data_IF_501476400066
#
_entry.id   IF_501476400066
#
_cell.length_a   1.000
_cell.length_b   1.000
_cell.length_c   1.000
_cell.angle_alpha   90.00
_cell.angle_beta   90.00
_cell.angle_gamma   90.00
#
_symmetry.space_group_name_H-M   'P 1'
#
loop_
_entity.id
_entity.type
_entity.pdbx_description
1 polymer ?
#
# COMPACT_ATOMS: atom_id res chain seq x y z
N UNK A 1 -5.77 7.43 16.21
CA UNK A 1 -6.23 7.29 15.18
C UNK A 1 -5.90 6.30 14.30
N UNK A 2 -4.50 6.00 14.47
CA UNK A 2 -3.68 5.51 13.90
C UNK A 2 -3.63 3.70 14.66
N UNK A 3 -3.91 3.84 16.20
CA UNK A 3 -3.93 2.45 17.10
C UNK A 3 -5.48 1.99 16.82
N UNK A 4 -6.39 3.43 16.35
CA UNK A 4 -7.73 2.09 16.42
C UNK A 4 -8.06 1.30 14.59
N UNK A 5 -7.37 1.69 13.68
CA UNK A 5 -7.27 1.06 12.60
C UNK A 5 -6.05 0.18 12.68
N UNK A 6 -5.51 0.05 13.08
CA UNK A 6 -4.31 -0.92 13.49
C UNK A 6 -5.18 -2.57 14.46
N UNK A 7 -5.96 -1.77 15.81
CA UNK A 7 -6.16 -2.45 16.65
C UNK A 7 -7.91 -3.64 15.81
N UNK A 8 -8.52 -2.36 14.73
CA UNK A 8 -9.61 -2.93 14.03
C UNK A 8 -8.93 -3.80 12.89
N UNK A 9 -8.04 -3.60 12.24
CA UNK A 9 -7.17 -4.24 11.19
C UNK A 9 -6.96 -6.04 12.05
N UNK A 10 -6.06 -5.77 12.81
CA UNK A 10 -5.87 -6.89 13.45
C UNK A 10 -7.02 -8.02 14.02
N UNK A 11 -8.12 -7.02 14.83
CA UNK A 11 -8.88 -8.00 14.82
C UNK A 11 -9.85 -8.85 13.59
N UNK A 12 -9.65 -8.00 12.35
CA UNK A 12 -10.50 -8.82 10.92
C UNK A 12 -9.49 -9.79 10.30
N UNK A 13 -8.17 -9.58 11.01
CA UNK A 13 -7.37 -10.64 10.42
C UNK A 13 -7.48 -11.74 11.45
N UNK A 14 -6.95 -11.51 12.62
CA UNK A 14 -6.98 -12.60 13.45
C UNK A 14 -8.38 -13.29 13.39
N UNK A 15 -10.21 -12.91 13.47
CA UNK A 15 -11.07 -13.09 12.90
C UNK A 15 -11.40 -14.24 11.59
N UNK A 16 -10.41 -14.10 10.69
CA UNK A 16 -10.77 -14.94 9.88
C UNK A 16 -9.49 -15.96 9.39
N UNK A 17 -8.86 -15.65 10.73
CA UNK A 17 -7.10 -17.13 10.17
C UNK A 17 -6.34 -16.75 9.25
N UNK A 18 -6.53 -15.48 8.81
CA UNK A 18 -5.76 -14.67 7.78
C UNK A 18 -4.26 -14.33 8.53
N UNK A 19 -3.58 -14.27 9.57
CA UNK A 19 -2.33 -14.08 9.83
C UNK A 19 -1.40 -14.68 9.17
N UNK A 20 -1.48 -15.85 8.69
CA UNK A 20 -0.44 -16.07 8.01
C UNK A 20 -0.50 -15.94 6.27
N UNK A 21 -1.23 -15.78 5.86
CA UNK A 21 -1.92 -15.25 4.33
C UNK A 21 -0.92 -14.26 3.98
N UNK A 22 -0.14 -14.38 2.65
CA UNK A 22 0.73 -13.43 2.23
C UNK A 22 0.35 -12.66 1.52
N UNK A 23 0.84 -11.61 1.72
CA UNK A 23 0.61 -10.11 1.18
C UNK A 23 2.03 -9.95 0.37
N UNK A 24 2.22 -9.43 -1.10
CA UNK A 24 2.79 -9.20 -1.91
C UNK A 24 2.84 -7.48 -2.15
N UNK A 25 3.50 -6.79 -1.81
CA UNK A 25 3.44 -5.25 -2.06
C UNK A 25 4.91 -4.55 -2.71
N UNK A 26 4.11 -4.52 -4.15
CA UNK A 26 5.07 -3.75 -5.15
C UNK A 26 5.47 -2.07 -5.08
N UNK A 27 6.20 -1.67 -5.26
CA UNK A 27 6.46 -0.14 -5.65
C UNK A 27 6.42 -0.20 -7.09
N UNK A 28 5.66 0.27 -8.12
CA UNK A 28 5.65 0.59 -9.71
C UNK A 28 6.33 2.37 -9.76
N UNK A 29 6.73 2.63 -10.26
CA UNK A 29 6.87 3.65 -11.20
C UNK A 29 5.41 4.25 -11.50
N UNK A 30 4.80 4.76 -11.36
CA UNK A 30 3.72 5.12 -12.41
C UNK A 30 4.22 6.09 -13.44
N UNK A 31 3.61 6.29 -14.77
CA UNK A 31 3.67 7.60 -15.41
C UNK A 31 2.69 8.34 -15.27
N UNK A 32 2.97 9.71 -15.31
CA UNK A 32 1.82 10.65 -15.09
C UNK A 32 0.66 10.34 -15.49
N UNK A 33 -0.03 9.71 -16.37
CA UNK A 33 -0.71 9.27 -17.55
C UNK A 33 -1.11 7.92 -16.21
N UNK A 34 -0.29 7.23 -15.69
CA UNK A 34 -1.36 6.23 -15.62
C UNK A 34 -1.72 6.88 -13.77
N UNK A 35 -0.72 8.01 -12.95
CA UNK A 35 -1.60 8.35 -11.65
C UNK A 35 -2.73 9.12 -11.86
N UNK A 36 -2.71 9.49 -13.03
CA UNK A 36 -3.64 11.27 -12.99
C UNK A 36 -4.22 11.39 -14.29
N UNK A 37 -4.36 10.34 -15.37
CA UNK A 37 -4.73 10.84 -16.18
C UNK A 37 -3.98 11.63 -17.28
N UNK A 38 -4.70 12.80 -18.01
CA UNK A 38 -4.23 13.87 -18.87
C UNK A 38 -4.22 15.13 -18.01
N UNK A 39 -4.07 15.25 -16.99
CA UNK A 39 -4.52 16.74 -15.94
C UNK A 39 -4.10 17.77 -16.92
N UNK A 40 -4.90 19.02 -16.58
CA UNK A 40 -4.63 19.80 -17.84
C UNK A 40 -3.74 20.74 -16.37
N UNK A 41 -3.05 20.47 -15.42
CA UNK A 41 -2.12 21.22 -14.29
C UNK A 41 -0.73 20.35 -14.27
N UNK A 42 0.33 20.67 -13.85
CA UNK A 42 1.39 19.95 -14.11
C UNK A 42 1.74 20.34 -12.35
N UNK A 43 0.88 20.55 -11.22
CA UNK A 43 1.44 20.85 -10.25
C UNK A 43 1.44 19.64 -9.06
N UNK A 44 1.11 18.83 -9.53
CA UNK A 44 0.99 17.18 -8.57
C UNK A 44 2.45 16.75 -8.38
N UNK A 45 2.37 16.04 -6.95
CA UNK A 45 4.00 15.78 -6.56
C UNK A 45 4.20 14.43 -7.45
N UNK A 46 3.23 13.82 -7.70
CA UNK A 46 3.24 12.89 -8.75
C UNK A 46 4.01 12.95 -10.17
N UNK A 47 3.90 14.15 -10.70
CA UNK A 47 4.23 14.61 -12.28
C UNK A 47 5.57 14.89 -11.79
N UNK A 48 5.81 15.33 -10.56
CA UNK A 48 7.51 15.97 -10.03
C UNK A 48 8.18 14.62 -9.65
N UNK A 49 7.71 13.11 -9.74
CA UNK A 49 8.65 11.79 -9.38
C UNK A 49 9.14 12.21 -8.18
N UNK A 50 8.64 12.70 -7.46
CA UNK A 50 8.56 12.60 -6.13
C UNK A 50 7.88 11.67 -5.12
N UNK A 51 6.74 11.26 -5.79
CA UNK A 51 5.58 9.89 -5.40
C UNK A 51 5.78 9.21 -6.07
N UNK A 52 5.45 7.69 -5.54
CA UNK A 52 5.29 6.56 -6.70
C UNK A 52 4.41 5.83 -6.18
N UNK A 53 3.57 4.75 -6.80
CA UNK A 53 1.73 4.16 -6.07
C UNK A 53 3.01 2.80 -5.76
N UNK A 54 2.28 2.83 -4.48
CA UNK A 54 2.92 1.51 -4.04
C UNK A 54 1.11 0.25 -4.51
N UNK A 55 1.40 -0.41 -5.18
CA UNK A 55 0.23 -1.54 -4.84
C UNK A 55 0.47 -3.13 -3.92
N UNK A 56 -0.22 -2.86 -2.91
CA UNK A 56 -0.52 -4.75 -2.30
C UNK A 56 -1.38 -5.35 -3.13
N UNK A 57 -1.04 -6.52 -2.87
CA UNK A 57 -1.80 -7.57 -3.68
C UNK A 57 -2.25 -8.62 -2.73
N UNK A 58 -3.49 -8.93 -2.30
CA UNK A 58 -4.03 -10.18 -1.10
C UNK A 58 -5.10 -11.10 -1.79
N UNK A 59 -4.83 -12.07 -1.88
CA UNK A 59 -6.08 -12.98 -2.16
C UNK A 59 -6.39 -12.35 -3.79
N UNK A 60 -5.71 -11.67 -4.54
CA UNK A 60 -6.16 -11.35 -6.29
C UNK A 60 -7.08 -10.38 -5.91
N UNK A 61 -6.94 -9.59 -4.91
CA UNK A 61 -7.60 -8.33 -4.12
C UNK A 61 -6.46 -7.20 -4.11
N UNK A 62 -6.65 -5.88 -4.87
CA UNK A 62 -5.34 -4.90 -4.93
C UNK A 62 -5.59 -3.86 -4.09
N UNK A 63 -4.81 -3.11 -2.99
CA UNK A 63 -4.95 -2.23 -2.45
C UNK A 63 -3.44 -0.93 -2.62
N UNK A 64 -4.12 0.21 -3.05
CA UNK A 64 -2.98 0.85 -3.48
C UNK A 64 -2.91 2.36 -2.53
N UNK A 65 -1.27 2.91 -2.53
CA UNK A 65 -1.45 4.04 -1.77
C UNK A 65 -0.21 4.87 -2.53
N UNK A 66 -0.37 6.21 -2.21
CA UNK A 66 1.16 6.87 -3.11
C UNK A 66 1.83 7.51 -2.09
N UNK A 67 3.15 7.34 -1.99
CA UNK A 67 3.87 7.39 -1.25
C UNK A 67 5.78 7.98 -1.77
N UNK A 68 6.23 9.35 -0.85
CA UNK A 68 7.89 8.93 -1.22
C UNK A 68 8.81 8.36 -1.16
N UNK A 69 8.11 7.46 0.35
CA UNK A 69 8.87 6.29 0.75
C UNK A 69 8.77 4.94 0.67
N UNK A 70 9.03 4.31 -0.65
CA UNK A 70 8.46 3.43 -1.14
C UNK A 70 9.81 2.54 -1.22
N UNK A 71 9.00 0.66 -1.09
CA UNK A 71 10.01 0.21 -0.87
C UNK A 71 9.19 -1.64 -1.39
N UNK A 72 9.71 -2.37 -2.15
CA UNK A 72 8.90 -4.29 -2.18
C UNK A 72 8.62 -4.59 -0.73
N UNK A 73 7.66 -4.92 -0.67
CA UNK A 73 7.89 -6.14 0.27
C UNK A 73 6.67 -7.46 -0.25
N UNK A 74 7.27 -8.25 0.66
CA UNK A 74 6.74 -9.63 0.58
C UNK A 74 6.41 -10.76 2.10
N UNK A 75 5.83 -10.56 2.30
CA UNK A 75 5.64 -11.59 3.50
C UNK A 75 3.83 -11.68 4.09
N UNK A 76 3.47 -12.10 5.43
CA UNK A 76 2.40 -12.51 5.86
C UNK A 76 1.63 -11.25 6.64
N UNK A 77 0.52 -11.46 6.94
CA UNK A 77 -0.44 -10.35 7.18
C UNK A 77 0.01 -10.32 8.75
N UNK A 78 1.26 -11.60 9.23
CA UNK A 78 1.29 -11.30 10.80
C UNK A 78 2.81 -10.39 10.33
N UNK A 79 3.73 -10.54 9.70
CA UNK A 79 4.58 -9.53 9.45
C UNK A 79 4.73 -8.40 9.27
N UNK A 80 3.23 -7.99 8.96
CA UNK A 80 2.78 -6.84 8.32
C UNK A 80 2.54 -6.02 9.65
N UNK A 81 1.79 -6.65 11.03
CA UNK A 81 1.41 -6.49 12.40
C UNK A 81 2.16 -6.21 13.06
N UNK A 82 3.73 -7.02 12.62
CA UNK A 82 4.74 -6.78 13.66
C UNK A 82 5.75 -5.77 13.13
N UNK A 83 5.27 -5.09 12.01
CA UNK A 83 5.99 -4.12 11.80
C UNK A 83 5.88 -2.61 13.19
N UNK A 84 7.06 -1.88 13.55
CA UNK A 84 6.81 -0.74 13.98
C UNK A 84 6.17 0.27 13.50
N UNK A 85 5.81 1.30 13.89
CA UNK A 85 5.27 2.67 12.99
C UNK A 85 6.01 3.57 13.65
#
# INVERSE_FOLDING_TARGET
>A
MYSVIREKFERIVEENDLLNETVMIRAKPLTPEEAIGNPESEDFPILKGHERLMQAEFRGSFGQAFTDMHGNFEGTLRDVLDMEL
#
